data_IF_011594238531
#
_entry.id   IF_011594238531
#
_cell.length_a   1.000
_cell.length_b   1.000
_cell.length_c   1.000
_cell.angle_alpha   90.00
_cell.angle_beta   90.00
_cell.angle_gamma   90.00
#
_symmetry.space_group_name_H-M   'P 1'
#
loop_
_entity.id
_entity.type
_entity.pdbx_description
1 polymer ?
#
# COMPACT_ATOMS: atom_id res chain seq x y z
N UNK A 1 19.90 0.22 3.51
CA UNK A 1 19.28 -1.09 2.46
C UNK A 1 17.83 -1.45 3.58
N UNK A 2 17.24 -1.91 2.68
CA UNK A 2 15.59 -2.77 3.54
C UNK A 2 15.91 -4.53 2.89
N UNK A 3 17.39 -4.53 2.92
CA UNK A 3 17.44 -6.05 2.83
C UNK A 3 17.42 -7.01 3.97
N UNK A 4 17.17 -7.07 4.89
CA UNK A 4 16.82 -7.66 6.19
C UNK A 4 15.45 -7.00 6.78
N UNK A 5 14.73 -6.34 6.42
CA UNK A 5 14.14 -5.72 6.53
C UNK A 5 12.82 -7.13 6.27
N UNK A 6 11.92 -7.25 7.70
CA UNK A 6 10.81 -8.44 7.40
C UNK A 6 9.80 -7.70 6.45
N UNK A 7 9.13 -8.95 5.68
CA UNK A 7 7.65 -8.42 5.26
C UNK A 7 6.82 -7.57 5.41
N UNK A 8 6.55 -7.83 6.94
CA UNK A 8 5.85 -7.03 7.64
C UNK A 8 5.98 -5.66 7.99
N UNK A 9 7.36 -5.19 8.41
CA UNK A 9 8.09 -4.17 7.91
C UNK A 9 7.87 -3.69 6.95
N UNK A 10 8.10 -3.88 6.21
CA UNK A 10 8.18 -3.32 4.64
C UNK A 10 6.48 -3.09 4.33
N UNK A 11 5.57 -4.14 4.75
CA UNK A 11 4.19 -3.49 4.40
C UNK A 11 3.73 -2.40 5.07
N UNK A 12 4.59 -2.36 6.64
CA UNK A 12 4.00 -1.23 7.57
C UNK A 12 4.62 0.13 6.64
N UNK A 13 5.99 0.31 6.38
CA UNK A 13 6.40 1.11 6.00
C UNK A 13 5.23 1.48 4.30
N UNK A 14 5.62 0.63 3.63
CA UNK A 14 5.03 1.22 2.17
C UNK A 14 3.18 1.72 2.43
N UNK A 15 2.45 1.49 3.58
CA UNK A 15 1.12 1.35 4.22
C UNK A 15 1.57 3.15 4.39
N UNK A 16 2.80 3.28 5.32
CA UNK A 16 2.78 4.89 5.58
C UNK A 16 2.78 5.69 4.60
N UNK A 17 3.86 5.14 3.45
CA UNK A 17 4.07 6.00 2.15
C UNK A 17 2.53 5.98 1.59
N UNK A 18 1.52 5.33 1.28
CA UNK A 18 0.68 4.94 0.90
C UNK A 18 -0.64 5.89 1.24
N UNK A 19 -0.19 6.28 2.80
CA UNK A 19 -0.94 7.16 3.74
C UNK A 19 -0.60 8.89 3.23
N UNK A 20 0.75 9.22 2.88
CA UNK A 20 1.39 10.29 2.74
C UNK A 20 0.86 11.06 1.03
N UNK A 21 1.14 9.49 0.53
CA UNK A 21 0.87 9.77 -1.33
C UNK A 21 -0.81 9.99 -1.48
N UNK A 22 -1.87 9.64 -0.66
CA UNK A 22 -2.93 9.91 -0.38
C UNK A 22 -3.42 11.55 -0.07
N UNK A 23 -2.32 11.54 0.82
CA UNK A 23 -2.92 12.88 1.31
C UNK A 23 -2.77 14.37 0.02
N UNK A 24 -1.18 13.91 -0.60
CA UNK A 24 -0.67 14.72 -1.71
C UNK A 24 -1.39 15.24 -2.54
N UNK A 25 -1.81 13.38 -3.34
CA UNK A 25 -2.76 13.72 -4.20
C UNK A 25 -4.32 14.54 -3.94
N UNK A 26 -5.32 14.52 -2.68
CA UNK A 26 -6.29 14.80 -2.22
C UNK A 26 -6.12 16.03 -2.58
N UNK A 27 -4.73 16.70 -2.30
CA UNK A 27 -4.59 18.09 -2.33
C UNK A 27 -4.27 18.84 -3.38
N UNK A 28 -3.73 18.06 -4.52
CA UNK A 28 -3.75 18.65 -5.90
C UNK A 28 -5.10 18.54 -6.33
N UNK A 29 -6.25 17.48 -5.57
CA UNK A 29 -7.76 17.06 -6.81
C UNK A 29 -6.93 16.27 -7.76
N UNK A 30 -5.92 14.94 -7.71
CA UNK A 30 -5.38 13.80 -8.24
C UNK A 30 -6.67 12.89 -7.68
N UNK A 31 -7.47 12.88 -8.11
CA UNK A 31 -8.57 11.92 -8.06
C UNK A 31 -8.29 10.59 -8.51
N UNK A 32 -7.56 10.37 -9.43
CA UNK A 32 -7.18 8.46 -9.95
C UNK A 32 -5.83 8.62 -9.04
N UNK A 33 -5.16 9.04 -8.73
CA UNK A 33 -3.66 9.08 -7.53
C UNK A 33 -4.55 8.97 -6.31
N UNK A 34 -5.31 9.89 -5.62
CA UNK A 34 -6.20 9.26 -4.50
C UNK A 34 -6.81 7.93 -4.74
N UNK A 35 -7.43 7.74 -5.71
CA UNK A 35 -8.34 6.04 -5.69
C UNK A 35 -6.87 4.99 -5.12
N UNK A 36 -6.04 4.98 -6.30
CA UNK A 36 -4.80 4.38 -6.43
C UNK A 36 -4.06 4.14 -4.92
N UNK A 37 -3.91 5.22 -4.18
CA UNK A 37 -2.95 5.46 -3.43
C UNK A 37 -4.31 4.32 -2.02
N UNK A 38 -5.44 5.10 -1.78
CA UNK A 38 -6.40 4.53 -0.97
C UNK A 38 -6.42 2.46 -1.42
N UNK A 39 -6.56 2.27 -2.20
CA UNK A 39 -6.49 0.90 -2.67
C UNK A 39 -5.23 0.21 -2.47
N UNK A 40 -4.14 1.38 -2.48
CA UNK A 40 -2.65 0.58 -2.35
C UNK A 40 -2.84 0.27 -0.28
N UNK A 41 -3.12 1.01 0.47
CA UNK A 41 -3.46 1.36 1.78
C UNK A 41 -4.09 0.04 2.64
N UNK A 42 -4.87 -0.20 1.85
CA UNK A 42 -6.06 -1.45 1.83
C UNK A 42 -5.45 -2.73 1.67
N UNK A 43 -4.69 -2.86 0.51
CA UNK A 43 -3.60 -4.34 0.54
C UNK A 43 -2.65 -4.28 1.68
N UNK A 44 -2.09 -3.12 1.60
CA UNK A 44 -1.00 -2.98 2.83
C UNK A 44 -1.50 -3.92 4.17
N UNK A 45 -2.71 -3.30 4.62
CA UNK A 45 -4.10 -3.69 5.77
C UNK A 45 -4.02 -4.84 5.90
N UNK A 46 -4.54 -5.11 4.96
CA UNK A 46 -5.16 -7.15 4.21
C UNK A 46 -3.65 -8.32 4.86
N UNK A 47 -2.13 -7.52 3.81
CA UNK A 47 -1.48 -8.36 3.89
C UNK A 47 -0.95 -8.31 5.61
N UNK A 48 -0.59 -7.34 6.36
CA UNK A 48 -0.11 -7.30 7.61
C UNK A 48 -1.63 -7.83 8.39
N UNK A 49 -2.72 -8.26 8.03
CA UNK A 49 -3.69 -9.60 9.01
C UNK A 49 -3.68 -10.28 8.24
N UNK A 50 -2.55 -10.39 7.31
CA UNK A 50 -2.35 -12.34 6.77
C UNK A 50 -3.07 -12.88 6.17
N UNK A 51 -4.06 -12.40 4.92
CA UNK A 51 -4.71 -12.18 4.46
C UNK A 51 -3.94 -12.42 3.39
N UNK A 52 -4.24 -13.21 2.83
CA UNK A 52 -3.60 -14.05 1.46
C UNK A 52 -4.05 -13.00 0.03
N UNK A 53 -3.01 -12.41 -0.18
CA UNK A 53 -3.72 -11.68 -1.70
C UNK A 53 -3.86 -12.34 -2.69
N UNK A 54 -4.83 -11.90 -3.36
CA UNK A 54 -5.42 -13.10 -3.97
C UNK A 54 -5.31 -12.66 -5.54
N UNK A 55 -4.13 -12.12 -5.50
CA UNK A 55 -3.66 -11.58 -6.79
C UNK A 55 -2.54 -12.73 -6.91
N UNK A 56 -2.89 -14.19 -7.70
CA UNK A 56 -2.08 -15.16 -7.83
C UNK A 56 -2.57 -14.85 -9.42
N UNK A 57 -1.64 -14.33 -9.93
CA UNK A 57 -2.14 -14.11 -11.58
C UNK A 57 -1.80 -15.74 -12.47
N UNK A 58 -2.91 -16.02 -12.68
CA UNK A 58 -2.64 -17.32 -13.53
C UNK A 58 -1.53 -17.08 -14.94
N UNK A 59 -0.99 -18.54 -14.93
CA UNK A 59 -0.31 -18.35 -15.96
C UNK A 59 -0.17 -18.02 -17.22
#
# INVERSE_FOLDING_TARGET
>A
ALSGASARELHGKAHALAGRALVVAASRADTAAAILAAERMDAHTAALAGAPSLVTAAP
#
